data_IF_351937173669
#
_entry.id   IF_351937173669
#
_cell.length_a   1.000
_cell.length_b   1.000
_cell.length_c   1.000
_cell.angle_alpha   90.00
_cell.angle_beta   90.00
_cell.angle_gamma   90.00
#
_symmetry.space_group_name_H-M   'P 1'
#
loop_
_entity.id
_entity.type
_entity.pdbx_description
1 polymer ?
#
# COMPACT_ATOMS: atom_id res chain seq x y z
N UNK A 1 -30.89 -49.97 2.92
CA UNK A 1 -30.04 -49.05 3.59
C UNK A 1 -30.21 -48.04 2.73
N UNK A 2 -29.69 -46.73 3.45
CA UNK A 2 -30.34 -45.31 3.18
C UNK A 2 -29.37 -44.81 2.30
N UNK A 3 -29.53 -44.35 0.90
CA UNK A 3 -28.87 -43.37 0.06
C UNK A 3 -28.95 -42.00 0.52
N UNK A 4 -27.87 -41.48 0.93
CA UNK A 4 -27.71 -40.45 1.54
C UNK A 4 -27.27 -39.17 0.38
N UNK A 5 -28.17 -38.68 -0.35
CA UNK A 5 -28.03 -37.30 -1.36
C UNK A 5 -27.08 -36.46 -0.91
N UNK A 6 -26.48 -35.63 -1.63
CA UNK A 6 -26.08 -35.04 -1.94
C UNK A 6 -26.41 -34.04 -1.17
N UNK A 7 -25.59 -32.89 -0.36
CA UNK A 7 -26.36 -31.54 -0.24
C UNK A 7 -25.28 -31.00 -0.75
N UNK A 8 -25.45 -30.01 -1.85
CA UNK A 8 -24.79 -28.83 -2.41
C UNK A 8 -25.16 -27.88 -1.69
N UNK A 9 -24.65 -26.50 -1.57
CA UNK A 9 -24.46 -25.35 -1.60
C UNK A 9 -25.00 -24.93 0.33
N UNK A 10 -23.43 -24.40 0.41
CA UNK A 10 -23.52 -23.51 1.39
C UNK A 10 -22.85 -22.06 0.35
N UNK A 11 -24.15 -21.61 0.04
CA UNK A 11 -24.36 -20.00 -0.75
C UNK A 11 -24.11 -19.57 1.08
N UNK A 12 -23.01 -18.74 0.59
CA UNK A 12 -22.72 -17.36 2.12
C UNK A 12 -22.13 -16.31 1.40
N UNK A 13 -22.26 -15.64 0.73
CA UNK A 13 -22.39 -14.03 1.11
C UNK A 13 -20.97 -13.34 1.43
N UNK A 14 -20.93 -12.65 0.26
CA UNK A 14 -19.82 -11.65 0.19
C UNK A 14 -20.11 -10.90 0.78
N UNK A 15 -19.05 -10.29 1.83
CA UNK A 15 -19.16 -8.71 1.80
C UNK A 15 -17.83 -8.35 1.15
N UNK A 16 -18.71 -7.67 0.23
CA UNK A 16 -17.71 -6.29 -0.30
C UNK A 16 -17.09 -5.49 0.83
N UNK A 17 -16.41 -5.73 1.17
CA UNK A 17 -15.18 -4.98 2.06
C UNK A 17 -14.53 -3.49 0.85
N UNK A 18 -15.11 -3.04 -0.02
CA UNK A 18 -14.86 -1.51 0.06
C UNK A 18 -14.27 -0.70 1.10
N UNK A 19 -13.52 -0.54 1.59
CA UNK A 19 -12.89 -0.12 3.30
C UNK A 19 -11.23 0.33 2.49
N UNK A 20 -11.14 1.44 2.23
CA UNK A 20 -10.06 2.40 2.25
C UNK A 20 -9.26 1.89 3.36
N UNK A 21 -8.68 0.87 3.82
CA UNK A 21 -7.77 0.39 4.41
C UNK A 21 -7.13 1.22 4.27
N UNK A 22 -6.66 2.61 4.46
CA UNK A 22 -5.20 3.15 4.99
C UNK A 22 -4.64 2.05 6.11
N UNK A 23 -3.49 1.40 5.38
CA UNK A 23 -2.65 0.56 6.34
C UNK A 23 -1.47 1.54 7.04
N UNK A 24 -1.83 1.94 8.13
CA UNK A 24 -1.43 2.30 9.09
C UNK A 24 0.30 2.20 9.24
N UNK A 25 0.83 3.68 9.00
CA UNK A 25 2.60 3.64 8.70
C UNK A 25 2.96 2.91 9.79
N UNK A 26 3.95 1.93 9.40
CA UNK A 26 5.21 1.03 10.55
C UNK A 26 5.32 1.86 11.70
N UNK A 27 6.05 1.55 12.82
CA UNK A 27 6.27 2.53 13.83
C UNK A 27 7.50 3.39 13.73
N UNK A 28 8.32 2.33 12.73
CA UNK A 28 9.86 3.48 12.32
C UNK A 28 9.46 4.58 11.00
N UNK A 29 7.86 4.77 10.57
CA UNK A 29 7.38 5.60 9.66
C UNK A 29 6.85 6.56 10.31
N UNK A 30 7.47 7.54 11.25
CA UNK A 30 6.82 8.41 11.59
C UNK A 30 6.48 9.68 11.14
N UNK A 31 5.02 9.32 10.27
CA UNK A 31 4.89 10.44 8.75
C UNK A 31 4.38 11.97 9.85
N UNK A 32 4.82 13.07 9.42
CA UNK A 32 4.78 14.58 9.69
C UNK A 32 4.11 15.13 8.88
N UNK A 33 3.80 15.10 7.52
CA UNK A 33 2.80 15.34 6.74
C UNK A 33 2.56 14.18 5.53
N UNK A 34 1.38 14.25 5.32
CA UNK A 34 0.51 13.75 3.90
C UNK A 34 0.65 14.77 2.78
N UNK A 35 0.65 14.40 1.79
CA UNK A 35 0.53 15.31 0.38
C UNK A 35 -0.37 14.92 -0.34
N UNK A 36 -0.94 15.56 -1.10
CA UNK A 36 -2.17 15.12 -1.76
C UNK A 36 -1.82 13.98 -2.49
N UNK A 37 -3.18 12.89 -2.97
CA UNK A 37 -2.58 11.74 -3.44
C UNK A 37 -2.71 11.79 -5.21
N UNK A 38 -2.05 11.52 -5.49
CA UNK A 38 -2.07 11.29 -7.49
C UNK A 38 -1.86 10.07 -7.70
N UNK A 39 -2.89 9.74 -8.13
CA UNK A 39 -3.48 8.76 -9.07
C UNK A 39 -3.01 7.73 -7.63
N UNK A 40 -3.01 6.61 -8.10
CA UNK A 40 -2.55 5.56 -7.14
C UNK A 40 -1.30 5.43 -5.89
N UNK A 41 -0.59 6.95 -6.04
CA UNK A 41 0.58 6.80 -5.53
C UNK A 41 0.16 7.90 -4.62
N UNK A 42 0.88 8.36 -3.22
CA UNK A 42 0.38 9.09 -2.33
C UNK A 42 1.95 9.02 -1.77
N UNK A 43 2.29 10.98 -1.40
CA UNK A 43 3.96 11.07 -1.32
C UNK A 43 3.46 11.53 0.82
N UNK A 44 4.62 10.26 1.44
CA UNK A 44 4.52 11.17 2.81
C UNK A 44 6.00 11.26 3.29
N UNK A 45 5.80 12.76 4.09
CA UNK A 45 7.35 13.50 4.66
C UNK A 45 7.31 12.56 6.44
N UNK A 46 8.13 12.30 6.13
CA UNK A 46 8.99 11.63 7.88
C UNK A 46 9.05 12.72 8.64
N UNK A 47 9.10 12.31 9.94
CA UNK A 47 9.86 13.24 10.70
C UNK A 47 11.46 13.12 10.61
N UNK A 48 11.97 11.60 10.31
CA UNK A 48 13.60 11.52 10.16
C UNK A 48 13.81 10.81 9.61
N UNK A 49 15.08 10.70 8.44
CA UNK A 49 16.06 10.27 7.77
C UNK A 49 15.61 8.82 7.85
N UNK A 50 14.44 8.03 7.05
CA UNK A 50 14.56 6.59 7.68
C UNK A 50 14.93 5.98 6.52
N UNK A 51 15.87 4.66 6.10
CA UNK A 51 16.16 3.63 5.88
C UNK A 51 14.47 2.74 5.42
N UNK A 52 14.64 2.61 3.96
CA UNK A 52 13.90 1.55 3.31
C UNK A 52 14.35 1.30 1.88
N UNK A 53 13.80 0.31 1.71
CA UNK A 53 14.05 -0.72 0.18
C UNK A 53 13.19 0.25 -0.66
N UNK A 54 13.70 0.69 -1.56
CA UNK A 54 12.37 0.84 -2.73
C UNK A 54 11.85 -0.37 -3.70
N UNK A 55 10.49 -0.71 -3.66
CA UNK A 55 10.45 -2.03 -4.90
C UNK A 55 10.30 -1.75 -6.06
N UNK A 56 10.46 -0.72 -6.73
CA UNK A 56 10.71 -0.29 -7.85
C UNK A 56 12.07 -0.76 -8.33
N UNK A 57 12.89 0.16 -7.76
CA UNK A 57 14.34 -0.09 -8.44
C UNK A 57 15.43 -0.78 -7.09
N UNK A 58 14.81 -1.70 -6.36
CA UNK A 58 15.54 -2.21 -5.67
C UNK A 58 16.37 -1.76 -5.06
N UNK A 59 17.11 -0.55 -4.50
CA UNK A 59 17.79 0.20 -3.76
C UNK A 59 17.45 0.99 -2.65
N UNK A 60 18.15 0.37 -1.86
CA UNK A 60 17.89 1.42 -0.47
C UNK A 60 18.11 2.86 -0.32
N UNK A 61 17.49 3.14 0.20
CA UNK A 61 17.44 4.82 0.61
C UNK A 61 16.86 5.33 1.92
N UNK A 62 17.76 6.09 2.31
CA UNK A 62 17.38 6.82 3.68
C UNK A 62 17.12 8.19 3.21
N UNK A 63 15.53 8.24 3.59
CA UNK A 63 15.45 9.81 3.41
C UNK A 63 14.17 10.03 4.04
N UNK A 64 13.62 11.37 4.00
CA UNK A 64 12.62 11.95 4.93
C UNK A 64 11.01 11.96 3.74
N UNK A 65 11.03 11.77 2.74
CA UNK A 65 10.12 11.61 1.78
C UNK A 65 10.56 10.13 1.00
N UNK A 66 8.78 9.73 1.31
CA UNK A 66 8.70 8.51 0.72
C UNK A 66 7.12 8.36 -0.09
N UNK A 67 7.32 7.62 -0.53
CA UNK A 67 5.98 7.68 -1.69
C UNK A 67 5.39 6.14 -1.54
N UNK A 68 3.67 6.04 -0.69
CA UNK A 68 3.45 4.26 -1.26
C UNK A 68 2.24 4.51 -2.35
N UNK A 69 2.40 2.96 -2.92
CA UNK A 69 1.39 2.45 -3.75
C UNK A 69 -0.13 2.19 -3.48
N UNK A 70 -0.93 2.19 -3.90
CA UNK A 70 -2.43 2.03 -3.81
C UNK A 70 -2.42 2.02 -2.36
N UNK A 71 -2.55 2.80 -1.20
CA UNK A 71 -2.14 2.95 -0.21
C UNK A 71 -1.47 2.06 1.01
N UNK A 72 -0.97 1.51 0.17
CA UNK A 72 0.39 0.05 0.96
C UNK A 72 1.49 0.62 1.28
N UNK A 73 1.72 0.37 2.58
CA UNK A 73 3.03 1.01 3.03
C UNK A 73 3.94 -0.49 2.72
N UNK A 74 2.78 -1.81 2.43
CA UNK A 74 4.31 -2.79 1.73
C UNK A 74 5.24 -2.29 0.35
N UNK A 75 4.66 -1.26 -0.21
CA UNK A 75 4.98 -0.88 -2.07
C UNK A 75 5.63 0.60 -1.16
N UNK A 76 6.53 0.43 -1.03
CA UNK A 76 7.47 1.94 -0.80
C UNK A 76 8.18 2.07 -1.72
N UNK A 77 7.95 3.62 -2.06
CA UNK A 77 8.73 4.10 -3.91
C UNK A 77 9.55 5.26 -3.29
N UNK A 78 10.63 5.71 -3.72
CA UNK A 78 11.20 6.55 -3.53
C UNK A 78 11.22 7.47 -4.35
N UNK A 79 11.51 9.07 -4.11
CA UNK A 79 10.87 10.16 -4.40
C UNK A 79 11.27 10.30 -6.11
N UNK A 80 12.12 9.84 -6.44
CA UNK A 80 12.88 9.75 -8.09
C UNK A 80 12.15 8.22 -8.85
N UNK A 81 11.51 7.38 -8.65
CA UNK A 81 10.51 6.49 -8.99
C UNK A 81 9.22 7.29 -8.89
N UNK A 82 8.58 7.72 -7.84
CA UNK A 82 7.62 8.61 -7.77
C UNK A 82 7.48 9.22 -8.85
N UNK A 83 8.53 10.25 -9.25
CA UNK A 83 8.00 11.30 -9.95
C UNK A 83 8.09 10.96 -11.51
N UNK A 84 8.78 9.62 -11.73
CA UNK A 84 8.60 9.07 -13.14
C UNK A 84 7.50 8.25 -13.14
N UNK A 85 7.28 7.88 -11.93
CA UNK A 85 5.52 6.99 -12.21
C UNK A 85 4.54 8.14 -12.38
N UNK A 86 4.74 9.20 -12.20
CA UNK A 86 3.82 10.38 -12.38
C UNK A 86 4.27 11.11 -13.72
N UNK A 87 5.19 10.57 -14.53
CA UNK A 87 5.45 11.38 -15.88
C UNK A 87 4.88 10.25 -16.80
N UNK A 88 4.98 9.02 -16.60
CA UNK A 88 4.51 7.88 -16.93
C UNK A 88 3.28 7.68 -17.35
N UNK A 89 2.30 8.94 -16.86
CA UNK A 89 0.80 8.79 -16.89
C UNK A 89 0.94 10.28 -17.49
#
# INVERSE_FOLDING_TARGET
MASESRNSHEDSAVPEKDSDQAQTPPSKFVVVKVHDPKGELTLYRLSSSTPFTCGRCNKEKKVKLVAIYQNQWAHLRCNACYGKLLSEH
#
